data_IF_861171077526
#
_entry.id   IF_861171077526
#
_cell.length_a   1.000
_cell.length_b   1.000
_cell.length_c   1.000
_cell.angle_alpha   90.00
_cell.angle_beta   90.00
_cell.angle_gamma   90.00
#
_symmetry.space_group_name_H-M   'P 1'
#
loop_
_entity.id
_entity.type
_entity.pdbx_description
1 polymer ?
#
# COMPACT_ATOMS: atom_id res chain seq x y z
N UNK A 1 8.86 17.91 6.92
CA UNK A 1 8.37 17.98 5.13
C UNK A 1 8.29 19.56 5.33
N UNK A 2 8.67 19.51 4.12
CA UNK A 2 8.69 21.59 3.88
C UNK A 2 7.07 21.83 2.97
N UNK A 3 6.96 22.95 2.61
CA UNK A 3 6.14 23.67 2.28
C UNK A 3 6.02 23.73 0.73
N UNK A 4 5.46 22.84 -0.15
CA UNK A 4 5.37 23.23 -1.61
C UNK A 4 4.16 24.14 -2.11
N UNK A 5 4.63 24.96 -2.85
CA UNK A 5 3.75 26.04 -3.21
C UNK A 5 3.74 26.06 -4.84
N UNK A 6 2.53 25.11 -5.43
CA UNK A 6 2.07 24.72 -7.22
C UNK A 6 1.29 25.49 -7.53
N UNK A 7 1.61 26.03 -8.68
CA UNK A 7 0.37 26.88 -9.26
C UNK A 7 -0.19 26.54 -9.80
N UNK A 8 -1.71 27.06 -10.39
CA UNK A 8 -2.43 26.55 -11.08
C UNK A 8 -2.05 25.87 -12.52
N UNK A 9 -1.41 26.38 -13.29
CA UNK A 9 -1.02 26.53 -14.59
C UNK A 9 0.33 24.91 -14.57
N UNK A 10 0.83 24.74 -13.80
CA UNK A 10 1.80 23.80 -12.97
C UNK A 10 1.20 22.34 -12.77
N UNK A 11 -0.14 22.96 -11.77
CA UNK A 11 -1.33 21.91 -11.49
C UNK A 11 -1.43 21.56 -12.92
N UNK A 12 -2.37 22.60 -13.72
CA UNK A 12 -3.24 22.02 -14.81
C UNK A 12 -2.09 21.14 -16.04
N UNK A 13 -1.03 21.38 -16.16
CA UNK A 13 -0.20 20.52 -17.16
C UNK A 13 0.61 19.28 -16.43
N UNK A 14 0.03 19.30 -15.05
CA UNK A 14 0.94 18.12 -14.09
C UNK A 14 0.24 15.96 -14.70
N UNK A 15 0.90 15.34 -14.90
CA UNK A 15 0.19 14.12 -15.40
C UNK A 15 -0.16 13.25 -13.86
N UNK A 16 -0.86 13.13 -13.04
CA UNK A 16 -1.11 12.04 -12.57
C UNK A 16 -1.12 10.73 -12.12
N UNK A 17 -0.37 10.08 -11.40
CA UNK A 17 -0.16 8.65 -11.59
C UNK A 17 -0.64 7.96 -10.37
N UNK A 18 -1.36 6.47 -10.47
CA UNK A 18 -2.12 6.13 -9.91
C UNK A 18 -1.04 4.98 -9.34
N UNK A 19 -0.52 4.88 -8.38
CA UNK A 19 0.41 3.79 -8.01
C UNK A 19 -0.24 2.36 -7.17
N UNK A 20 -0.85 1.67 -8.13
CA UNK A 20 -1.17 0.37 -7.64
C UNK A 20 -0.59 -0.59 -6.67
N UNK A 21 0.84 -0.18 -6.72
CA UNK A 21 1.68 -0.49 -5.47
C UNK A 21 0.85 -0.06 -3.94
N UNK A 22 0.66 1.05 -3.92
CA UNK A 22 -0.18 1.99 -3.08
C UNK A 22 -1.62 1.14 -2.72
N UNK A 23 -2.12 1.13 -3.49
CA UNK A 23 -3.60 0.13 -3.79
C UNK A 23 -3.73 -1.21 -2.91
N UNK A 24 -2.67 -2.01 -3.30
CA UNK A 24 -1.98 -3.54 -2.87
C UNK A 24 -1.82 -3.32 -1.39
N UNK A 25 -0.79 -2.66 -1.17
CA UNK A 25 -0.35 -2.16 0.16
C UNK A 25 -1.51 -1.56 1.34
N UNK A 26 -2.21 -0.83 0.74
CA UNK A 26 -3.37 -0.26 1.16
C UNK A 26 -4.47 -1.51 1.69
N UNK A 27 -5.06 -2.07 0.97
CA UNK A 27 -5.21 -3.66 1.16
C UNK A 27 -4.30 -4.76 2.01
N UNK A 28 -3.02 -4.56 2.10
CA UNK A 28 -2.13 -5.28 2.81
C UNK A 28 -2.87 -4.79 4.52
N UNK A 29 -2.64 -3.49 4.36
CA UNK A 29 -2.22 -2.48 6.02
C UNK A 29 -3.99 -2.90 5.99
N UNK A 30 -4.43 -3.45 5.48
CA UNK A 30 -5.99 -3.51 6.10
C UNK A 30 -5.99 -4.95 6.68
N UNK A 31 -5.33 -5.54 6.09
CA UNK A 31 -5.30 -7.35 6.41
C UNK A 31 -4.38 -7.14 8.01
N UNK A 32 -3.76 -6.31 7.68
CA UNK A 32 -2.41 -6.39 9.35
C UNK A 32 -3.44 -5.53 10.96
N UNK A 33 -3.74 -4.49 10.07
CA UNK A 33 -4.78 -3.91 10.98
C UNK A 33 -6.29 -4.81 11.68
N UNK A 34 -6.50 -5.43 11.11
CA UNK A 34 -7.52 -6.43 11.51
C UNK A 34 -8.91 -6.22 11.51
N UNK A 35 -9.12 -4.53 11.43
CA UNK A 35 -10.80 -4.09 11.71
C UNK A 35 -10.88 -2.83 10.47
N UNK A 36 -11.97 -3.29 10.03
CA UNK A 36 -12.69 -2.73 9.34
C UNK A 36 -13.59 -1.75 9.41
N UNK A 37 -13.94 -0.32 8.55
CA UNK A 37 -14.34 0.75 8.97
C UNK A 37 -15.83 0.56 8.19
N UNK A 38 -15.91 -0.12 7.17
CA UNK A 38 -17.22 -0.42 6.25
C UNK A 38 -17.45 -1.84 5.92
N UNK A 39 -19.26 -2.02 5.77
CA UNK A 39 -19.42 -3.67 5.86
C UNK A 39 -18.76 -4.41 4.36
N UNK A 40 -18.17 -3.72 3.44
CA UNK A 40 -17.56 -4.55 2.49
C UNK A 40 -15.93 -4.77 2.94
N UNK A 41 -15.35 -4.26 3.95
CA UNK A 41 -14.27 -4.46 4.46
C UNK A 41 -14.25 -5.39 5.84
N UNK A 42 -15.19 -5.38 6.28
CA UNK A 42 -15.86 -6.36 7.25
C UNK A 42 -16.28 -8.05 6.63
N UNK A 43 -16.48 -7.83 5.51
CA UNK A 43 -16.62 -8.96 4.72
C UNK A 43 -15.50 -9.55 4.01
N UNK A 44 -14.43 -8.61 3.47
CA UNK A 44 -13.36 -9.17 2.85
C UNK A 44 -12.74 -9.51 4.10
N UNK A 45 -12.19 -8.86 5.15
CA UNK A 45 -11.76 -9.12 6.09
C UNK A 45 -11.39 -11.22 6.77
N UNK A 46 -13.25 -11.37 6.82
CA UNK A 46 -14.09 -12.63 7.05
C UNK A 46 -13.17 -13.52 6.37
N UNK A 47 -13.45 -13.01 4.29
CA UNK A 47 -12.63 -13.97 3.94
C UNK A 47 -11.28 -14.33 4.16
N UNK A 48 -10.00 -13.12 4.15
CA UNK A 48 -8.48 -13.03 3.70
C UNK A 48 -8.00 -13.06 5.10
N UNK A 49 -8.35 -12.56 6.02
CA UNK A 49 -7.42 -12.34 7.49
C UNK A 49 -7.15 -14.33 7.87
N UNK A 50 -7.78 -15.08 8.13
CA UNK A 50 -7.37 -16.05 8.54
C UNK A 50 -6.07 -16.57 7.80
N UNK A 51 -5.99 -16.72 6.44
CA UNK A 51 -5.13 -16.79 5.26
C UNK A 51 -3.58 -16.00 5.53
N UNK A 52 -3.96 -14.86 5.54
CA UNK A 52 -3.12 -13.78 6.08
C UNK A 52 -2.45 -14.39 7.79
N UNK A 53 -3.15 -14.31 7.95
CA UNK A 53 -2.47 -14.61 10.03
C UNK A 53 -1.97 -16.06 9.56
N UNK A 54 -1.76 -16.86 8.76
CA UNK A 54 -1.36 -18.17 8.59
C UNK A 54 -0.10 -18.23 8.11
N UNK A 55 0.11 -17.08 7.20
CA UNK A 55 1.24 -16.59 6.08
C UNK A 55 2.13 -16.28 7.05
N UNK A 56 2.00 -15.16 8.11
CA UNK A 56 2.80 -14.21 8.80
C UNK A 56 3.58 -15.42 9.69
N UNK A 57 2.09 -16.07 10.57
CA UNK A 57 3.03 -17.14 10.95
C UNK A 57 4.09 -18.17 10.88
N UNK A 58 3.87 -18.21 9.21
CA UNK A 58 4.81 -19.62 8.87
C UNK A 58 6.30 -18.99 8.04
N UNK A 59 5.77 -17.54 8.29
CA UNK A 59 7.33 -16.55 7.42
C UNK A 59 7.51 -15.47 8.70
N UNK A 60 8.53 -15.34 9.35
CA UNK A 60 8.54 -14.54 10.56
C UNK A 60 9.42 -13.58 9.90
N UNK A 61 9.76 -13.23 9.02
CA UNK A 61 10.79 -12.11 8.69
C UNK A 61 9.97 -11.81 7.49
N UNK A 62 9.16 -12.08 6.98
CA UNK A 62 8.24 -11.50 6.37
C UNK A 62 6.89 -10.58 7.08
N UNK A 63 6.78 -10.96 8.40
CA UNK A 63 5.97 -10.84 9.63
C UNK A 63 6.66 -9.43 9.82
N UNK A 64 7.99 -9.65 10.05
CA UNK A 64 9.13 -8.35 10.52
C UNK A 64 8.79 -6.93 9.67
N UNK A 65 9.00 -7.45 8.40
CA UNK A 65 9.13 -6.41 7.24
C UNK A 65 7.64 -5.98 6.75
N UNK A 66 6.22 -6.53 7.04
CA UNK A 66 5.26 -6.13 6.72
C UNK A 66 4.68 -5.39 8.35
N UNK A 67 5.35 -5.37 9.65
CA UNK A 67 5.40 -4.60 11.05
C UNK A 67 6.82 -3.66 10.56
N UNK A 68 7.01 -3.42 10.17
CA UNK A 68 8.22 -2.48 9.44
C UNK A 68 7.73 -1.16 8.54
N UNK A 69 7.66 -1.70 7.45
CA UNK A 69 6.59 -1.15 6.23
C UNK A 69 5.32 -0.42 6.48
N UNK A 70 4.34 -1.08 7.52
CA UNK A 70 3.28 -0.69 7.18
C UNK A 70 2.77 0.24 8.92
N UNK A 71 3.12 1.47 8.77
CA UNK A 71 2.59 2.68 10.11
C UNK A 71 0.59 2.58 10.39
N UNK A 72 0.82 2.86 11.32
CA UNK A 72 -0.99 3.30 11.75
C UNK A 72 -1.98 4.26 10.53
N UNK A 73 -0.75 5.10 10.18
CA UNK A 73 -1.59 6.02 9.06
C UNK A 73 -0.32 6.35 7.77
N UNK A 74 0.28 5.17 7.65
CA UNK A 74 1.43 5.46 6.42
C UNK A 74 1.64 4.62 5.77
N UNK A 75 2.56 4.16 4.70
CA UNK A 75 3.16 3.18 4.27
C UNK A 75 4.32 3.35 3.78
N UNK A 76 5.62 3.07 4.03
CA UNK A 76 6.62 2.66 4.14
C UNK A 76 7.10 3.01 2.39
N UNK A 77 7.66 4.06 1.70
CA UNK A 77 8.35 4.68 0.45
C UNK A 77 8.59 3.14 0.23
N UNK A 78 9.47 2.65 0.41
CA UNK A 78 9.83 1.19 0.05
C UNK A 78 9.37 0.68 -1.17
N UNK A 79 7.98 0.19 0.16
CA UNK A 79 7.22 -0.17 -0.43
C UNK A 79 5.98 0.20 -1.86
N UNK A 80 6.18 1.64 -2.14
CA UNK A 80 4.94 2.16 -3.03
C UNK A 80 6.01 3.17 -3.57
N UNK A 81 7.00 2.45 -3.97
CA UNK A 81 8.09 3.42 -4.77
C UNK A 81 6.98 4.49 -5.67
N UNK A 82 7.56 5.75 -6.64
CA UNK A 82 6.64 6.20 -7.41
C UNK A 82 6.24 5.58 -8.78
N UNK A 83 5.48 5.36 -9.04
CA UNK A 83 5.19 4.51 -10.69
C UNK A 83 5.95 5.47 -11.74
N UNK A 84 6.69 4.72 -12.45
CA UNK A 84 7.26 5.17 -13.96
C UNK A 84 5.78 5.35 -14.92
N UNK A 85 6.02 6.17 -15.81
CA UNK A 85 5.18 6.18 -16.66
C UNK A 85 4.75 5.11 -17.78
N UNK A 86 3.80 4.62 -17.92
CA UNK A 86 3.71 3.48 -18.60
C UNK A 86 4.05 2.25 -17.98
N UNK A 87 4.26 2.14 -16.58
CA UNK A 87 4.62 0.52 -15.59
C UNK A 87 3.50 0.14 -15.60
N UNK A 88 3.86 -1.26 -15.92
CA UNK A 88 2.79 -2.59 -15.41
C UNK A 88 3.01 -2.88 -13.62
N UNK A 89 2.14 -3.50 -13.38
CA UNK A 89 1.67 -3.82 -12.32
C UNK A 89 3.16 -4.50 -11.98
N UNK A 90 3.75 -5.92 -13.10
CA UNK A 90 4.78 -6.23 -12.51
C UNK A 90 6.37 -6.21 -12.53
N UNK A 91 6.65 -5.18 -13.31
CA UNK A 91 7.59 -3.97 -13.40
C UNK A 91 7.86 -3.31 -12.24
N UNK A 92 6.80 -2.79 -11.83
CA UNK A 92 7.08 -1.78 -10.54
C UNK A 92 7.26 -3.00 -9.19
N UNK A 93 6.20 -4.35 -9.11
CA UNK A 93 6.43 -5.33 -7.96
C UNK A 93 8.09 -5.56 -8.13
N UNK A 94 8.98 -5.92 -9.21
CA UNK A 94 10.02 -6.34 -9.03
C UNK A 94 11.25 -5.30 -8.67
N UNK A 95 10.73 -4.12 -8.38
CA UNK A 95 11.40 -2.85 -7.77
C UNK A 95 11.21 -2.78 -5.93
N UNK A 96 10.52 -3.76 -5.53
CA UNK A 96 9.71 -4.06 -4.04
C UNK A 96 10.77 -5.21 -3.30
#
# INVERSE_FOLDING_TARGET
>A
MGLWQVNADTLAGSRFLISPLAETFASLKLLHAGAGRHPGERAWLRAHLPGYRRLLAGDPVTALLVRAGLGPSWIADFLTPTPRDEEDFAAGAARV
#
